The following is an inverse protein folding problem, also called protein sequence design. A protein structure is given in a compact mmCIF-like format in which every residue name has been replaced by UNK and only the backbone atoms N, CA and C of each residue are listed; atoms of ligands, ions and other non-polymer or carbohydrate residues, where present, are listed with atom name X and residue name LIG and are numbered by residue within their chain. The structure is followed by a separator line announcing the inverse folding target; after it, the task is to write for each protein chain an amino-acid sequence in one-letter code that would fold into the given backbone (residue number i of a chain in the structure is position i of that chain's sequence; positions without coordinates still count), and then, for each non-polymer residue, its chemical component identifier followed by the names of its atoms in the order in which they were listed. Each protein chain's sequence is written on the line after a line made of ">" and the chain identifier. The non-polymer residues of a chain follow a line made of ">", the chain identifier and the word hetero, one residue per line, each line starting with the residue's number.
data_IF_383475884654
#
_entry.id   IF_383475884654
#
_cell.length_a   1.000
_cell.length_b   1.000
_cell.length_c   1.000
_cell.angle_alpha   90.00
_cell.angle_beta   90.00
_cell.angle_gamma   90.00
#
_symmetry.space_group_name_H-M   'P 1'
#
loop_
_entity.id
_entity.type
_entity.pdbx_description
1 polymer ?
#
# COMPACT_ATOMS: atom_id res chain seq x y z
N UNK A 1 -33.04 -50.58 38.78
CA UNK A 1 -31.76 -49.71 38.54
C UNK A 1 -31.64 -48.83 37.04
N UNK A 2 -31.99 -48.07 36.93
CA UNK A 2 -31.88 -46.59 35.91
C UNK A 2 -30.99 -45.78 36.44
N UNK A 3 -30.87 -45.06 37.46
CA UNK A 3 -30.41 -43.60 38.24
C UNK A 3 -29.03 -43.68 37.67
N UNK A 4 -27.83 -45.18 37.76
CA UNK A 4 -26.65 -45.00 37.21
C UNK A 4 -26.23 -44.91 35.64
N UNK A 5 -27.37 -44.89 34.77
CA UNK A 5 -26.99 -44.71 33.69
C UNK A 5 -27.18 -43.34 32.99
N UNK A 6 -28.33 -42.92 33.42
CA UNK A 6 -28.60 -41.05 33.51
C UNK A 6 -27.36 -40.88 33.44
N UNK A 7 -26.69 -41.25 34.87
CA UNK A 7 -25.76 -39.97 35.02
C UNK A 7 -24.38 -40.11 34.11
N UNK A 8 -24.32 -41.28 33.94
CA UNK A 8 -23.29 -41.69 32.60
C UNK A 8 -23.38 -40.84 31.08
N UNK A 9 -24.49 -40.95 31.00
CA UNK A 9 -24.80 -40.12 29.93
C UNK A 9 -25.01 -39.01 29.65
N UNK A 10 -25.54 -38.02 30.99
CA UNK A 10 -24.97 -36.53 30.91
C UNK A 10 -23.56 -36.72 31.43
N UNK A 11 -22.67 -36.89 32.15
CA UNK A 11 -21.51 -37.00 32.28
C UNK A 11 -20.85 -36.95 30.39
N UNK A 12 -21.17 -37.74 29.61
CA UNK A 12 -20.74 -38.06 28.39
C UNK A 12 -21.11 -37.32 27.76
N UNK A 13 -22.10 -36.90 27.82
CA UNK A 13 -22.11 -35.23 26.96
C UNK A 13 -21.89 -33.99 27.50
N UNK A 14 -21.36 -33.76 28.36
CA UNK A 14 -20.73 -33.14 28.94
C UNK A 14 -19.07 -32.94 28.87
N UNK A 15 -18.81 -33.76 28.50
CA UNK A 15 -17.22 -34.14 28.02
C UNK A 15 -16.96 -34.30 26.57
N UNK A 16 -18.29 -34.20 25.87
CA UNK A 16 -18.58 -33.98 24.30
C UNK A 16 -18.38 -32.75 24.32
N UNK A 17 -19.56 -31.48 25.32
CA UNK A 17 -19.42 -30.40 24.91
C UNK A 17 -17.92 -29.77 25.22
N UNK A 18 -17.44 -30.20 26.36
CA UNK A 18 -15.67 -29.58 26.99
C UNK A 18 -14.84 -29.74 25.68
N UNK A 19 -14.83 -31.13 25.25
CA UNK A 19 -14.19 -31.23 23.97
C UNK A 19 -14.24 -30.17 22.34
N UNK A 20 -15.60 -30.24 22.27
CA UNK A 20 -16.08 -29.01 21.53
C UNK A 20 -15.57 -27.77 21.72
N UNK A 21 -15.72 -27.86 22.72
CA UNK A 21 -15.29 -25.97 23.54
C UNK A 21 -13.66 -26.22 23.51
N UNK A 22 -13.25 -27.04 23.49
CA UNK A 22 -11.62 -26.57 24.08
C UNK A 22 -11.02 -27.07 21.90
N UNK A 23 -11.64 -27.79 21.48
CA UNK A 23 -11.82 -27.41 19.85
C UNK A 23 -11.47 -26.12 19.29
N UNK A 24 -12.67 -25.91 19.71
CA UNK A 24 -13.00 -24.36 19.50
C UNK A 24 -12.43 -22.80 19.90
N UNK A 25 -12.08 -23.35 20.71
CA UNK A 25 -10.71 -22.11 21.55
C UNK A 25 -9.45 -22.36 20.88
N UNK A 26 -9.04 -23.68 20.35
CA UNK A 26 -7.46 -23.81 19.96
C UNK A 26 -7.51 -23.08 18.75
N UNK A 27 -8.70 -23.24 17.53
CA UNK A 27 -8.79 -22.40 16.73
C UNK A 27 -8.52 -21.27 16.61
N UNK A 28 -9.77 -21.14 17.71
CA UNK A 28 -9.99 -19.23 17.73
C UNK A 28 -8.27 -18.87 18.12
N UNK A 29 -7.72 -19.59 18.97
CA UNK A 29 -6.61 -18.95 19.63
C UNK A 29 -5.22 -18.93 18.23
N UNK A 30 -5.44 -19.90 17.72
CA UNK A 30 -4.76 -20.14 15.79
C UNK A 30 -4.86 -18.63 15.21
N UNK A 31 -6.30 -19.00 15.07
CA UNK A 31 -6.70 -17.82 14.54
C UNK A 31 -6.01 -16.19 14.58
N UNK A 32 -6.49 -16.15 15.88
CA UNK A 32 -5.86 -14.92 16.72
C UNK A 32 -4.57 -14.80 16.66
N UNK A 33 -3.59 -15.48 16.70
CA UNK A 33 -2.04 -15.48 16.36
C UNK A 33 -1.87 -15.17 15.05
N UNK A 34 -2.59 -16.03 14.19
CA UNK A 34 -2.54 -15.38 12.30
C UNK A 34 -2.97 -13.86 12.41
N UNK A 35 -3.98 -13.84 12.71
CA UNK A 35 -4.76 -11.90 12.64
C UNK A 35 -3.47 -11.28 13.05
N UNK A 36 -3.18 -11.06 14.24
CA UNK A 36 -2.19 -10.76 14.98
C UNK A 36 -0.70 -10.35 14.26
N UNK A 37 0.12 -11.36 13.61
CA UNK A 37 1.08 -11.54 12.80
C UNK A 37 0.63 -11.04 11.33
N UNK A 38 -0.40 -11.00 10.89
CA UNK A 38 -0.73 -10.35 9.28
C UNK A 38 -0.78 -8.74 9.78
N UNK A 39 -1.54 -8.22 11.31
CA UNK A 39 -1.24 -6.83 11.75
C UNK A 39 -0.44 -6.31 11.50
N UNK A 40 0.47 -7.44 12.50
CA UNK A 40 2.06 -6.50 12.61
C UNK A 40 2.72 -6.39 11.03
N UNK A 41 2.86 -7.52 10.45
CA UNK A 41 3.10 -7.45 8.72
C UNK A 41 2.87 -6.31 7.96
N UNK A 42 1.54 -5.92 8.02
CA UNK A 42 1.10 -4.49 7.22
C UNK A 42 1.66 -3.53 8.16
N UNK A 43 1.63 -3.46 9.62
CA UNK A 43 1.78 -2.08 10.02
C UNK A 43 3.35 -1.94 9.76
N UNK A 44 4.39 -2.72 9.50
CA UNK A 44 5.59 -2.42 9.21
C UNK A 44 5.26 -1.97 8.15
N UNK A 45 4.75 -2.91 6.71
CA UNK A 45 5.22 -2.12 5.36
C UNK A 45 4.22 -0.98 5.36
N UNK A 46 3.34 -0.68 6.22
CA UNK A 46 3.03 1.06 6.10
C UNK A 46 3.62 1.76 6.55
N UNK A 47 4.69 1.62 7.70
CA UNK A 47 6.30 2.57 8.14
C UNK A 47 6.98 2.63 7.05
N UNK A 48 7.13 1.54 6.52
CA UNK A 48 8.36 1.35 5.28
C UNK A 48 7.87 2.41 4.28
N UNK A 49 6.37 2.32 3.67
CA UNK A 49 5.72 3.50 2.47
C UNK A 49 5.64 4.71 3.19
N UNK A 50 5.58 5.04 4.30
CA UNK A 50 5.45 6.32 4.90
C UNK A 50 6.91 6.68 4.86
N UNK A 51 7.84 5.76 5.50
CA UNK A 51 9.12 6.64 5.94
C UNK A 51 9.36 6.73 3.97
N UNK A 52 9.39 5.76 3.04
CA UNK A 52 9.82 6.37 1.98
C UNK A 52 9.23 7.60 0.85
N UNK A 53 8.15 7.84 1.18
CA UNK A 53 7.13 9.11 0.92
C UNK A 53 8.03 10.23 1.95
N UNK A 54 7.85 10.17 3.09
CA UNK A 54 8.82 11.27 3.76
C UNK A 54 10.00 11.01 3.38
N UNK A 55 10.86 10.74 3.00
CA UNK A 55 12.49 10.82 2.49
C UNK A 55 12.24 11.51 1.28
N UNK A 56 11.05 10.79 0.15
CA UNK A 56 11.09 10.69 -0.95
C UNK A 56 10.46 12.72 -1.86
N UNK A 57 9.73 12.45 -0.49
CA UNK A 57 8.61 13.87 -1.36
C UNK A 57 8.31 14.67 -0.20
N UNK A 58 9.28 14.19 1.43
CA UNK A 58 8.80 15.27 2.28
C UNK A 58 7.65 14.72 3.17
N UNK A 59 6.60 14.27 2.80
CA UNK A 59 5.28 14.17 3.42
C UNK A 59 4.60 12.59 2.75
N UNK A 60 4.14 12.15 3.96
CA UNK A 60 3.17 11.00 3.33
C UNK A 60 1.84 11.00 3.61
N UNK A 61 1.22 12.12 3.53
CA UNK A 61 0.06 12.33 3.04
C UNK A 61 -0.75 12.04 1.84
N UNK A 62 -1.70 11.60 1.60
CA UNK A 62 -2.17 10.98 0.18
C UNK A 62 -2.18 12.10 -0.93
N UNK A 63 -2.87 12.97 -0.03
CA UNK A 63 -3.58 14.21 -0.35
C UNK A 63 -2.47 15.41 -0.83
N UNK A 64 -1.26 15.67 -0.12
CA UNK A 64 -0.35 16.37 -0.17
C UNK A 64 0.58 15.75 -1.67
N UNK A 65 0.53 14.44 -1.13
CA UNK A 65 1.36 13.87 -2.37
C UNK A 65 0.53 13.83 -3.74
N UNK A 66 -0.90 13.84 -3.87
CA UNK A 66 -1.67 14.23 -5.04
C UNK A 66 -1.19 15.62 -5.62
N UNK A 67 -1.16 16.52 -4.64
CA UNK A 67 -0.60 18.33 -4.99
C UNK A 67 0.58 18.12 -5.45
N UNK A 68 1.60 17.88 -4.95
CA UNK A 68 2.92 17.69 -5.37
C UNK A 68 3.66 17.17 -6.72
N UNK A 69 2.27 16.01 -6.97
CA UNK A 69 2.11 15.78 -8.19
C UNK A 69 1.66 16.18 -9.56
N UNK A 70 0.67 17.02 -8.94
CA UNK A 70 0.26 17.78 -9.88
C UNK A 70 0.90 19.14 -10.20
N UNK A 71 1.42 19.72 -9.12
CA UNK A 71 2.36 20.88 -9.21
C UNK A 71 3.99 20.55 -10.16
N UNK A 72 4.40 19.12 -10.14
CA UNK A 72 5.63 18.40 -10.96
C UNK A 72 4.68 19.06 -12.15
N UNK A 73 3.61 18.14 -12.50
CA UNK A 73 3.04 17.95 -14.19
C UNK A 73 2.55 19.22 -14.64
N UNK A 74 2.50 20.42 -14.04
CA UNK A 74 2.55 21.64 -14.66
C UNK A 74 4.16 22.24 -14.45
N UNK A 75 4.66 22.06 -14.02
CA UNK A 75 5.89 22.32 -14.22
C UNK A 75 7.13 22.12 -15.26
N UNK A 76 6.60 20.40 -15.26
CA UNK A 76 7.01 19.76 -16.57
C UNK A 76 6.80 20.12 -17.87
N UNK A 77 5.70 20.01 -18.24
CA UNK A 77 5.05 21.15 -19.44
C UNK A 77 4.97 22.15 -19.24
N UNK A 78 5.56 23.11 -18.84
CA UNK A 78 6.44 24.56 -18.65
C UNK A 78 7.27 24.39 -19.41
N UNK A 79 8.06 23.68 -18.87
CA UNK A 79 9.74 23.55 -19.16
C UNK A 79 9.60 22.98 -20.48
N UNK A 80 8.78 21.98 -21.13
CA UNK A 80 8.86 21.50 -22.47
C UNK A 80 8.22 22.10 -23.24
N UNK A 81 7.50 23.42 -22.57
CA UNK A 81 7.23 24.26 -23.91
C UNK A 81 8.23 25.03 -23.98
N UNK A 82 8.60 25.74 -22.94
CA UNK A 82 9.76 26.67 -23.31
C UNK A 82 11.43 25.84 -24.01
N UNK A 83 11.11 24.45 -24.16
CA UNK A 83 12.11 23.82 -24.52
C UNK A 83 12.43 23.77 -26.01
N UNK A 84 10.90 23.14 -26.25
CA UNK A 84 9.97 23.93 -27.77
C UNK A 84 10.35 24.89 -28.54
N UNK A 85 10.02 26.03 -28.06
CA UNK A 85 10.11 27.32 -28.23
C UNK A 85 11.95 27.63 -28.34
N UNK A 86 12.55 27.30 -27.51
CA UNK A 86 14.09 26.63 -28.11
C UNK A 86 14.67 26.43 -29.11
N UNK A 87 14.17 25.11 -29.00
CA UNK A 87 14.27 24.11 -30.22
C UNK A 87 14.05 24.92 -31.48
N UNK A 88 12.63 25.82 -31.97
CA UNK A 88 12.49 26.54 -32.81
C UNK A 88 13.15 27.54 -33.01
N UNK A 89 13.76 28.50 -31.94
CA UNK A 89 14.39 29.47 -32.42
C UNK A 89 16.05 29.14 -33.24
N UNK A 90 16.79 28.19 -32.23
CA UNK A 90 18.15 27.65 -32.92
C UNK A 90 18.00 27.10 -33.78
N UNK A 91 16.65 26.07 -34.27
CA UNK A 91 16.20 25.82 -35.99
C UNK A 91 16.61 27.06 -36.89
N UNK A 92 15.80 28.15 -36.42
CA UNK A 92 15.17 29.31 -36.97
C UNK A 92 16.70 29.78 -37.49
N UNK A 93 17.43 30.11 -36.73
CA UNK A 93 19.34 30.78 -36.05
C UNK A 93 19.72 29.73 -37.57
N UNK A 94 19.74 28.72 -37.25
CA UNK A 94 20.67 27.78 -37.96
C UNK A 94 20.18 28.05 -39.82
N UNK A 95 19.05 27.95 -39.80
CA UNK A 95 18.47 28.34 -41.37
C UNK A 95 19.07 29.59 -41.69
N UNK A 96 18.93 30.44 -41.16
CA UNK A 96 19.39 31.86 -41.45
C UNK A 96 20.79 31.68 -42.48
N UNK A 97 21.78 31.36 -41.03
CA UNK A 97 23.37 30.73 -41.20
C UNK A 97 23.20 30.32 -42.35
N UNK A 98 22.48 29.20 -42.67
CA UNK A 98 22.80 28.22 -44.51
C UNK A 98 22.53 29.12 -45.28
N UNK A 99 21.14 29.79 -45.59
CA UNK A 99 20.97 30.73 -46.14
C UNK A 99 22.06 31.57 -46.81
N UNK A 100 22.67 32.37 -45.66
CA UNK A 100 23.50 33.47 -45.74
C UNK A 100 24.84 32.71 -46.22
N UNK A 101 25.36 31.37 -46.18
CA UNK A 101 26.56 31.02 -46.76
C UNK A 101 26.30 29.90 -47.58
N UNK A 102 24.56 29.92 -48.40
CA UNK A 102 24.40 29.05 -49.85
C UNK A 102 24.22 30.30 -50.96
N UNK A 103 24.34 31.40 -50.69
CA UNK A 103 23.71 32.70 -51.22
C UNK A 103 25.37 33.48 -51.57
#
# INVERSE_FOLDING_TARGET
>A
MPSKVVAADADASLERELAGLKTAYERLRDDKVRTEQDLRHQQTQLAELEAKARADYGTADPEALARLLEEKRQENARLVAEYREHIAAVRRDLDAVEQDFAG
#
